data_IF_694925502574
#
_entry.id   IF_694925502574
#
_cell.length_a   1.000
_cell.length_b   1.000
_cell.length_c   1.000
_cell.angle_alpha   90.00
_cell.angle_beta   90.00
_cell.angle_gamma   90.00
#
_symmetry.space_group_name_H-M   'P 1'
#
loop_
_entity.id
_entity.type
_entity.pdbx_description
1 polymer ?
#
# COMPACT_ATOMS: atom_id res chain seq x y z
N UNK A 1 -14.45 -5.62 59.27
CA UNK A 1 -12.38 -6.15 58.95
C UNK A 1 -12.61 -5.34 57.41
N UNK A 2 -12.12 -4.69 56.90
CA UNK A 2 -11.56 -4.05 55.79
C UNK A 2 -10.03 -4.27 55.58
N UNK A 3 -9.68 -4.79 54.70
CA UNK A 3 -8.07 -5.23 54.22
C UNK A 3 -8.04 -4.59 52.58
N UNK A 4 -7.53 -2.94 52.59
CA UNK A 4 -7.26 -2.49 51.65
C UNK A 4 -5.53 -2.63 51.17
N UNK A 5 -5.30 -2.58 50.03
CA UNK A 5 -4.04 -2.94 49.35
C UNK A 5 -3.71 -1.65 48.67
N UNK A 6 -3.22 -0.83 48.98
CA UNK A 6 -2.55 0.19 48.02
C UNK A 6 -1.83 0.11 46.98
N UNK A 7 -2.47 0.70 45.90
CA UNK A 7 -1.81 0.55 44.32
C UNK A 7 -1.32 1.91 44.26
N UNK A 8 0.59 1.83 44.04
CA UNK A 8 0.95 3.39 43.97
C UNK A 8 0.77 3.46 42.63
N UNK A 9 0.22 4.39 41.96
CA UNK A 9 0.33 5.00 40.71
C UNK A 9 1.44 6.71 41.17
N UNK A 10 2.62 6.03 40.57
CA UNK A 10 3.48 7.20 40.25
C UNK A 10 3.01 8.27 38.87
N UNK A 11 2.36 9.55 39.97
CA UNK A 11 2.28 10.37 38.67
C UNK A 11 3.60 11.64 37.83
N UNK A 12 3.88 11.60 36.83
CA UNK A 12 5.17 12.38 36.61
C UNK A 12 4.60 13.64 36.57
N UNK A 13 5.21 14.61 37.52
CA UNK A 13 4.67 15.68 37.09
C UNK A 13 5.46 16.56 35.98
N UNK A 14 4.56 17.26 35.29
CA UNK A 14 5.29 18.27 34.38
C UNK A 14 4.94 20.03 34.72
N UNK A 15 6.22 20.07 35.75
CA UNK A 15 6.02 21.25 36.05
C UNK A 15 6.50 22.27 34.96
N UNK A 16 5.08 23.29 34.92
CA UNK A 16 4.73 24.65 34.47
C UNK A 16 5.63 25.42 34.77
N UNK A 17 6.76 26.63 34.32
CA UNK A 17 7.67 27.38 34.73
C UNK A 17 6.79 28.53 34.26
N UNK A 18 5.99 29.17 34.74
CA UNK A 18 5.13 30.74 34.06
C UNK A 18 6.24 31.60 34.79
N UNK A 19 6.85 32.39 34.18
CA UNK A 19 7.94 33.22 34.42
C UNK A 19 7.66 34.75 33.38
N UNK A 20 7.09 36.39 34.07
CA UNK A 20 6.81 36.84 33.63
C UNK A 20 7.74 37.61 32.78
N UNK A 21 6.46 38.03 31.48
CA UNK A 21 6.62 39.07 30.64
C UNK A 21 6.52 40.02 31.07
N UNK A 22 8.01 41.04 30.89
CA UNK A 22 7.93 42.94 31.12
C UNK A 22 7.52 43.03 29.37
N UNK A 23 6.77 43.95 29.67
CA UNK A 23 6.60 44.58 27.84
C UNK A 23 6.78 45.44 27.81
N UNK A 24 7.90 45.80 26.53
CA UNK A 24 8.69 46.53 26.04
C UNK A 24 8.59 46.14 24.37
N UNK A 25 7.36 47.30 23.71
CA UNK A 25 6.87 47.19 22.48
C UNK A 25 8.06 47.72 21.74
N UNK A 26 8.89 47.20 21.09
CA UNK A 26 10.09 47.37 19.94
C UNK A 26 9.77 46.66 18.79
N UNK A 27 8.76 47.25 18.08
CA UNK A 27 8.25 47.01 16.93
C UNK A 27 9.72 46.65 16.19
N UNK A 28 10.37 45.30 16.16
CA UNK A 28 11.18 45.19 15.33
C UNK A 28 10.92 44.38 14.03
N UNK A 29 10.48 45.08 12.80
CA UNK A 29 10.25 44.35 11.79
C UNK A 29 11.65 43.55 11.61
N UNK A 30 11.04 42.37 11.84
CA UNK A 30 11.84 41.26 11.50
C UNK A 30 11.82 41.17 9.91
N UNK A 31 12.34 41.65 8.71
CA UNK A 31 11.91 41.16 7.52
C UNK A 31 12.55 40.19 7.48
N UNK A 32 11.40 38.63 7.79
CA UNK A 32 12.15 37.57 7.09
C UNK A 32 12.84 37.06 5.69
N UNK A 33 14.50 37.65 5.66
CA UNK A 33 14.53 37.65 4.26
C UNK A 33 14.20 35.84 4.04
N UNK A 34 13.02 35.90 2.99
CA UNK A 34 12.88 34.60 2.78
C UNK A 34 13.75 34.32 1.75
N UNK A 35 14.75 32.81 1.31
CA UNK A 35 15.52 32.27 0.54
C UNK A 35 14.67 32.15 -0.46
N UNK A 36 15.27 31.72 -2.07
CA UNK A 36 14.56 31.17 -3.09
C UNK A 36 15.94 30.05 -3.32
N UNK A 37 15.00 29.26 -4.35
CA UNK A 37 15.91 27.90 -5.16
C UNK A 37 15.85 28.11 -6.01
N UNK A 38 16.68 28.22 -7.00
CA UNK A 38 16.83 28.16 -8.84
C UNK A 38 17.45 26.71 -9.12
N UNK A 39 17.12 25.92 -10.41
CA UNK A 39 18.23 25.44 -11.00
C UNK A 39 17.79 24.74 -12.36
N UNK A 40 18.16 24.06 -12.78
CA UNK A 40 18.04 23.61 -14.19
C UNK A 40 17.57 22.03 -13.88
N UNK A 41 17.71 21.38 -14.61
CA UNK A 41 17.31 19.66 -15.14
C UNK A 41 17.72 19.22 -16.25
N UNK A 42 18.51 18.36 -16.55
CA UNK A 42 19.27 18.00 -17.84
C UNK A 42 19.52 16.46 -17.63
N UNK A 43 19.04 15.87 -18.58
CA UNK A 43 19.31 14.54 -18.87
C UNK A 43 21.04 13.63 -18.76
N UNK A 44 21.27 12.79 -18.67
CA UNK A 44 22.82 12.33 -18.65
C UNK A 44 23.25 12.77 -20.01
N UNK A 45 22.61 12.92 -21.19
CA UNK A 45 23.62 13.26 -22.30
C UNK A 45 23.70 15.04 -22.52
N UNK A 46 23.48 15.70 -21.11
CA UNK A 46 23.48 16.83 -21.24
C UNK A 46 22.66 17.71 -21.93
N UNK A 47 21.26 17.16 -22.31
CA UNK A 47 20.12 17.90 -23.43
C UNK A 47 19.12 18.10 -21.63
N UNK A 48 18.70 19.71 -22.10
CA UNK A 48 18.04 19.76 -21.01
C UNK A 48 16.24 19.38 -20.94
N UNK A 49 15.88 19.15 -19.98
CA UNK A 49 14.52 18.41 -19.84
C UNK A 49 13.39 19.40 -19.16
N UNK A 50 12.45 19.81 -19.82
CA UNK A 50 11.28 20.15 -19.95
C UNK A 50 10.13 19.54 -19.15
N UNK A 51 9.13 19.99 -18.49
CA UNK A 51 8.25 19.39 -18.16
C UNK A 51 8.28 18.45 -17.33
N UNK A 52 9.54 18.57 -16.69
CA UNK A 52 10.05 17.69 -15.19
C UNK A 52 9.09 18.28 -13.72
N UNK A 53 8.63 17.40 -13.08
CA UNK A 53 7.67 18.01 -11.98
C UNK A 53 9.28 17.64 -11.01
N UNK A 54 9.27 18.94 -10.05
CA UNK A 54 10.36 19.59 -9.34
C UNK A 54 9.57 19.85 -7.89
N UNK A 55 9.48 19.10 -6.70
CA UNK A 55 8.53 19.03 -5.61
C UNK A 55 9.82 19.46 -4.62
N UNK A 56 9.73 20.48 -4.02
CA UNK A 56 10.49 20.72 -2.27
C UNK A 56 9.62 19.96 -1.46
N UNK A 57 10.58 19.26 -0.80
CA UNK A 57 10.10 18.61 0.04
C UNK A 57 11.00 18.98 1.79
N UNK A 58 9.84 18.74 2.79
CA UNK A 58 10.95 19.06 4.39
C UNK A 58 11.44 17.35 4.83
N UNK A 59 11.99 17.58 5.69
CA UNK A 59 13.02 16.54 6.44
C UNK A 59 11.72 15.05 6.34
N UNK A 60 10.45 15.75 6.81
CA UNK A 60 9.15 14.88 6.85
C UNK A 60 8.14 14.46 5.33
N UNK A 61 9.21 14.46 4.49
CA UNK A 61 8.54 14.25 3.40
C UNK A 61 7.46 15.12 2.81
N UNK A 62 6.83 16.07 3.52
CA UNK A 62 5.61 16.65 2.84
C UNK A 62 6.15 17.88 1.89
N UNK A 63 5.59 17.25 0.44
CA UNK A 63 5.27 18.65 -0.26
C UNK A 63 4.90 19.97 0.15
N UNK A 64 5.91 21.08 0.36
CA UNK A 64 5.49 22.23 0.47
C UNK A 64 5.22 23.26 -0.74
N UNK A 65 5.94 22.43 -1.85
CA UNK A 65 5.23 23.16 -3.03
C UNK A 65 6.34 22.45 -4.46
N UNK A 66 5.13 23.37 -5.78
CA UNK A 66 5.44 21.99 -6.43
C UNK A 66 5.72 22.75 -7.97
N UNK A 67 6.74 22.67 -8.59
CA UNK A 67 6.81 23.21 -9.88
C UNK A 67 7.15 22.72 -11.48
N UNK A 68 6.96 22.96 -12.30
CA UNK A 68 7.41 22.30 -13.81
C UNK A 68 8.73 22.96 -14.30
N UNK A 69 9.33 22.41 -14.77
CA UNK A 69 10.42 22.81 -15.41
C UNK A 69 10.02 23.77 -16.70
N UNK A 70 10.68 24.99 -17.26
CA UNK A 70 10.40 25.37 -18.17
C UNK A 70 10.91 24.54 -20.00
N UNK A 71 11.02 25.61 -20.65
CA UNK A 71 11.25 25.00 -22.21
C UNK A 71 12.92 24.71 -22.65
N UNK A 72 13.63 25.74 -21.42
CA UNK A 72 15.34 25.33 -21.25
C UNK A 72 15.47 24.72 -20.08
N UNK A 73 14.48 23.77 -19.30
CA UNK A 73 14.59 22.88 -18.07
C UNK A 73 14.62 23.48 -16.81
N UNK A 74 14.69 24.94 -16.40
CA UNK A 74 14.55 25.74 -15.38
C UNK A 74 13.28 26.00 -14.70
N UNK A 75 13.87 25.58 -13.27
CA UNK A 75 12.80 25.69 -12.50
C UNK A 75 12.95 26.99 -10.93
N UNK A 76 12.41 27.45 -10.55
CA UNK A 76 12.56 28.35 -9.31
C UNK A 76 11.07 28.08 -8.49
N UNK A 77 12.00 27.67 -7.38
CA UNK A 77 10.71 28.25 -6.02
C UNK A 77 11.40 29.78 -5.01
N UNK A 78 10.17 30.59 -5.07
CA UNK A 78 10.59 31.83 -4.36
C UNK A 78 10.31 31.79 -3.02
N UNK A 79 10.62 32.84 -2.03
CA UNK A 79 9.81 32.73 -0.67
C UNK A 79 9.67 31.50 -0.25
N UNK A 80 10.94 30.87 0.06
CA UNK A 80 10.81 29.76 0.81
C UNK A 80 11.85 30.14 2.45
N UNK A 81 10.60 29.63 3.35
CA UNK A 81 11.90 29.79 4.52
C UNK A 81 13.17 29.32 4.54
N UNK A 82 14.05 29.74 5.29
CA UNK A 82 15.81 29.05 5.81
C UNK A 82 15.34 27.71 6.27
N UNK A 83 16.13 26.43 5.86
CA UNK A 83 16.02 25.52 6.39
C UNK A 83 16.70 24.70 5.68
N UNK A 84 16.87 23.43 6.07
CA UNK A 84 17.08 22.04 5.36
C UNK A 84 15.95 21.37 4.10
N UNK A 85 15.62 21.18 3.36
CA UNK A 85 15.17 20.65 2.15
C UNK A 85 15.42 19.83 1.24
N UNK A 86 15.06 18.53 0.68
CA UNK A 86 15.68 18.40 -0.80
C UNK A 86 14.12 19.04 -1.76
N UNK A 87 14.75 18.95 -3.28
CA UNK A 87 14.26 19.02 -4.15
C UNK A 87 14.02 17.27 -4.59
N UNK A 88 12.66 16.67 -4.49
CA UNK A 88 12.36 15.17 -5.84
C UNK A 88 11.85 15.94 -7.10
N UNK A 89 13.13 15.35 -7.89
CA UNK A 89 12.15 15.59 -9.78
C UNK A 89 12.23 14.63 -10.31
N UNK A 90 10.65 14.83 -10.77
CA UNK A 90 10.44 13.31 -11.27
C UNK A 90 9.66 13.99 -13.01
N UNK A 91 10.02 12.92 -13.71
CA UNK A 91 9.33 13.05 -15.12
C UNK A 91 9.41 11.61 -15.84
N UNK A 92 8.04 11.28 -16.43
CA UNK A 92 7.33 10.26 -17.06
C UNK A 92 8.79 9.07 -17.48
N UNK A 93 9.85 9.47 -18.19
CA UNK A 93 10.72 8.88 -19.08
C UNK A 93 12.20 8.65 -18.41
N UNK A 94 11.89 9.40 -16.99
CA UNK A 94 13.26 9.02 -16.13
C UNK A 94 13.23 8.79 -14.65
N UNK A 95 14.18 8.19 -13.99
CA UNK A 95 14.74 7.79 -12.89
C UNK A 95 14.00 9.32 -11.62
N UNK A 96 13.41 9.31 -11.03
CA UNK A 96 12.87 9.89 -9.95
C UNK A 96 14.36 10.54 -9.12
N UNK A 97 14.86 11.40 -9.12
CA UNK A 97 16.23 12.29 -8.27
C UNK A 97 15.75 12.80 -6.99
N UNK A 98 16.63 12.82 -6.39
CA UNK A 98 16.40 13.50 -4.76
C UNK A 98 17.68 14.17 -4.27
N UNK A 99 17.56 15.76 -4.92
CA UNK A 99 18.76 16.85 -4.58
C UNK A 99 18.53 17.12 -3.36
N UNK A 100 19.45 17.35 -2.21
CA UNK A 100 19.32 18.27 -0.73
C UNK A 100 19.78 19.33 -1.08
N UNK A 101 18.72 20.16 -0.10
CA UNK A 101 19.29 21.33 -0.62
C UNK A 101 19.02 22.61 0.54
N UNK A 102 19.96 22.66 0.82
CA UNK A 102 19.99 24.52 1.74
C UNK A 102 19.96 25.45 1.35
N UNK A 103 18.49 26.38 2.13
CA UNK A 103 17.70 27.51 1.70
C UNK A 103 18.67 28.53 3.30
N UNK A 104 19.33 29.35 2.61
CA UNK A 104 19.71 30.40 3.73
C UNK A 104 18.70 32.00 3.29
N UNK A 105 18.58 32.63 4.30
CA UNK A 105 17.77 33.91 4.29
C UNK A 105 18.75 34.97 3.37
N UNK A 106 17.71 35.23 2.91
CA UNK A 106 17.98 36.56 0.97
C UNK A 106 18.82 35.59 0.47
N UNK A 107 19.38 34.68 0.63
CA UNK A 107 20.07 33.94 -0.44
C UNK A 107 19.23 32.83 -1.77
N UNK A 108 19.93 32.52 -2.86
CA UNK A 108 19.15 31.87 -3.61
C UNK A 108 20.45 30.46 -3.83
N UNK A 109 19.53 29.59 -3.53
CA UNK A 109 20.30 28.39 -3.62
C UNK A 109 20.46 27.66 -4.89
N UNK A 110 21.33 27.28 -5.81
CA UNK A 110 21.27 27.09 -6.86
C UNK A 110 21.18 25.10 -6.76
N UNK A 111 20.29 24.52 -7.92
CA UNK A 111 20.75 23.32 -8.02
C UNK A 111 20.62 22.43 -9.31
N UNK A 112 21.70 22.24 -9.64
CA UNK A 112 21.78 20.78 -10.80
C UNK A 112 21.16 19.75 -11.09
N UNK A 113 19.92 19.21 -11.19
CA UNK A 113 19.67 18.08 -11.47
C UNK A 113 19.82 17.12 -12.84
N UNK A 114 20.60 16.23 -12.66
CA UNK A 114 21.02 15.23 -13.55
C UNK A 114 19.85 14.23 -13.55
N UNK A 115 18.90 13.94 -14.49
CA UNK A 115 17.94 12.88 -15.05
C UNK A 115 18.72 12.00 -15.36
N UNK A 116 18.44 10.76 -14.46
CA UNK A 116 19.15 9.53 -15.94
C UNK A 116 17.90 9.10 -16.27
N UNK A 117 17.81 8.65 -17.39
CA UNK A 117 17.04 8.14 -18.39
C UNK A 117 16.24 6.72 -17.50
N UNK A 118 15.09 6.63 -17.37
CA UNK A 118 14.50 5.25 -16.59
C UNK A 118 15.00 3.91 -17.31
N UNK A 119 15.67 2.47 -17.21
CA UNK A 119 16.22 1.81 -17.12
C UNK A 119 15.36 1.03 -16.97
N UNK A 120 14.48 0.05 -17.97
CA UNK A 120 13.34 -0.61 -18.12
C UNK A 120 12.71 -0.45 -17.00
N UNK A 121 12.15 0.20 -16.69
CA UNK A 121 11.19 0.58 -15.70
C UNK A 121 9.93 -0.23 -15.95
N UNK A 122 9.59 -1.51 -14.90
CA UNK A 122 8.68 -1.97 -15.34
C UNK A 122 7.18 -1.85 -14.96
N UNK A 123 6.66 -1.34 -16.02
CA UNK A 123 5.39 -0.97 -16.26
C UNK A 123 4.39 -2.13 -16.54
N UNK A 124 3.64 -2.72 -15.39
CA UNK A 124 2.51 -3.29 -15.64
C UNK A 124 1.35 -2.95 -15.13
N UNK A 125 0.85 -1.96 -15.79
CA UNK A 125 -0.28 -1.19 -16.06
C UNK A 125 -1.61 -2.20 -16.51
N UNK A 126 -2.63 -3.08 -16.12
CA UNK A 126 -3.70 -3.30 -16.59
C UNK A 126 -4.47 -2.80 -17.63
N UNK A 127 -4.06 -1.50 -17.74
CA UNK A 127 -4.98 -1.09 -18.99
C UNK A 127 -3.94 -0.15 -20.28
N UNK A 128 -2.66 -0.21 -20.19
CA UNK A 128 -2.02 -0.28 -20.84
C UNK A 128 -2.29 -1.33 -22.17
N UNK A 129 -2.52 -0.93 -23.48
CA UNK A 129 -1.90 -1.58 -24.17
C UNK A 129 -0.56 -2.22 -24.44
N UNK A 130 -0.34 -3.56 -24.33
CA UNK A 130 0.93 -4.04 -23.60
C UNK A 130 2.09 -3.34 -24.25
N UNK A 131 2.61 -2.43 -23.14
CA UNK A 131 4.04 -1.83 -23.72
C UNK A 131 3.81 -0.39 -24.39
N UNK A 132 2.47 0.73 -23.63
CA UNK A 132 2.45 2.09 -23.72
C UNK A 132 2.52 2.77 -22.37
N UNK A 133 2.98 3.60 -21.53
CA UNK A 133 3.00 4.51 -20.59
C UNK A 133 1.79 5.64 -21.29
N UNK A 134 0.73 4.96 -20.87
CA UNK A 134 -0.37 5.64 -21.12
C UNK A 134 -0.68 6.28 -19.66
N UNK A 135 -1.48 7.83 -19.57
CA UNK A 135 -1.66 8.38 -18.88
C UNK A 135 -3.54 8.33 -18.62
N UNK A 136 -3.80 7.51 -17.22
CA UNK A 136 -5.11 7.14 -17.09
C UNK A 136 -6.20 8.33 -17.28
N UNK A 137 -6.22 9.44 -17.94
CA UNK A 137 -6.71 10.64 -18.23
C UNK A 137 -6.96 10.44 -19.71
N UNK A 138 -5.76 9.51 -20.48
CA UNK A 138 -6.15 9.36 -22.22
C UNK A 138 -7.00 8.04 -21.83
N UNK A 139 -6.73 7.36 -21.19
CA UNK A 139 -7.42 6.16 -21.50
C UNK A 139 -9.06 6.56 -21.89
N UNK A 140 -10.15 5.35 -22.40
CA UNK A 140 -11.78 5.80 -22.55
C UNK A 140 -11.89 4.87 -22.09
N UNK A 141 -11.10 4.03 -20.76
CA UNK A 141 -11.95 3.33 -19.66
C UNK A 141 -11.44 3.57 -18.43
N UNK A 142 -12.91 3.62 -17.99
CA UNK A 142 -12.97 4.27 -16.44
C UNK A 142 -11.99 3.33 -15.21
N UNK A 143 -10.66 4.42 -15.30
CA UNK A 143 -9.99 3.74 -14.49
C UNK A 143 -9.66 4.70 -12.69
N UNK A 144 -9.20 3.92 -11.51
CA UNK A 144 -8.39 4.46 -10.51
C UNK A 144 -7.36 4.20 -10.74
N UNK A 145 -6.50 5.13 -10.47
CA UNK A 145 -5.01 4.84 -9.67
C UNK A 145 -4.83 5.11 -8.48
N UNK A 146 -4.37 3.99 -8.01
CA UNK A 146 -4.25 4.75 -6.25
C UNK A 146 -2.54 4.33 -6.04
N UNK A 147 -1.91 5.17 -5.87
CA UNK A 147 -0.57 6.16 -6.09
C UNK A 147 0.02 5.59 -4.38
N UNK A 148 1.26 5.11 -4.40
CA UNK A 148 1.88 4.54 -3.01
C UNK A 148 1.92 5.09 -2.26
N UNK A 149 1.62 6.63 -1.60
CA UNK A 149 1.50 7.33 -0.54
C UNK A 149 0.29 7.23 0.05
N UNK A 150 -1.28 7.44 -0.88
CA UNK A 150 -2.60 6.57 -0.74
C UNK A 150 -2.73 5.28 -0.34
N UNK A 151 -1.42 4.38 -1.06
CA UNK A 151 -1.69 2.88 -0.64
C UNK A 151 -1.02 2.59 0.99
N UNK A 152 0.02 3.34 1.42
CA UNK A 152 0.43 3.19 3.04
C UNK A 152 -0.15 3.87 3.76
N UNK A 153 -0.90 4.99 3.66
CA UNK A 153 -1.81 6.17 4.01
C UNK A 153 -3.47 5.09 4.79
N UNK A 154 -3.61 4.18 3.68
CA UNK A 154 -5.18 3.97 3.88
C UNK A 154 -4.87 2.63 4.53
N UNK A 155 -4.02 1.86 3.57
CA UNK A 155 -4.20 -0.01 3.89
C UNK A 155 -3.51 -0.17 5.09
N UNK A 156 -3.47 0.63 6.34
CA UNK A 156 -2.66 0.24 7.42
C UNK A 156 -2.61 -1.06 8.01
N UNK A 157 -4.03 -2.01 8.42
CA UNK A 157 -4.02 -3.33 8.73
C UNK A 157 -4.40 -4.31 7.65
N UNK A 158 -5.27 -4.38 6.67
CA UNK A 158 -5.19 -4.74 5.17
C UNK A 158 -5.16 -3.70 3.78
N UNK A 159 -4.68 -5.12 3.07
CA UNK A 159 -4.79 -4.21 1.88
C UNK A 159 -6.11 -3.56 1.11
N UNK A 160 -7.31 -4.25 1.62
CA UNK A 160 -8.28 -4.03 1.08
C UNK A 160 -9.18 -2.96 1.57
N UNK A 161 -8.26 -2.00 2.28
CA UNK A 161 -8.90 -0.71 2.94
C UNK A 161 -8.09 0.52 2.05
N UNK A 162 -7.20 0.08 1.18
CA UNK A 162 -6.84 0.84 -0.61
C UNK A 162 -7.71 1.02 -1.03
N UNK A 163 -9.06 0.77 -1.32
CA UNK A 163 -9.93 1.18 -2.04
C UNK A 163 -11.12 1.90 -1.49
N UNK A 164 -11.09 2.23 -0.60
CA UNK A 164 -11.77 3.16 0.31
C UNK A 164 -11.42 4.45 -0.39
N UNK A 165 -12.57 5.26 -0.50
CA UNK A 165 -12.50 6.42 -1.11
C UNK A 165 -12.59 6.58 -2.79
N UNK A 166 -12.35 5.35 -3.05
CA UNK A 166 -12.46 4.80 -4.37
C UNK A 166 -14.19 5.16 -5.26
N UNK A 167 -14.27 5.64 -6.47
CA UNK A 167 -15.66 5.92 -6.63
C UNK A 167 -16.05 4.39 -7.81
N UNK A 168 -17.24 4.20 -7.48
CA UNK A 168 -17.71 2.95 -7.76
C UNK A 168 -17.24 1.73 -7.49
N UNK A 169 -16.27 1.53 -6.47
CA UNK A 169 -15.11 0.64 -5.56
C UNK A 169 -16.07 0.63 -4.23
N UNK A 170 -16.67 -0.34 -3.63
CA UNK A 170 -16.75 -0.68 -2.52
C UNK A 170 -15.96 -1.77 -1.29
N UNK A 171 -15.63 -1.57 -0.37
CA UNK A 171 -15.14 -2.69 0.55
C UNK A 171 -16.23 -3.56 0.77
N UNK A 172 -15.86 -4.75 0.78
CA UNK A 172 -17.02 -5.32 2.14
C UNK A 172 -15.85 -6.83 2.80
N UNK A 173 -15.99 -6.38 4.53
CA UNK A 173 -15.67 -7.24 4.99
C UNK A 173 -16.72 -8.14 5.95
N UNK A 174 -16.43 -9.57 5.72
CA UNK A 174 -17.39 -9.76 7.19
C UNK A 174 -15.92 -10.41 8.19
N UNK A 175 -14.92 -9.80 8.49
CA UNK A 175 -14.12 -10.30 9.31
C UNK A 175 -12.79 -8.90 9.01
N UNK A 176 -12.38 -8.39 10.35
CA UNK A 176 -11.15 -8.36 9.77
C UNK A 176 -9.98 -8.56 8.98
N UNK A 177 -10.06 -9.65 9.60
CA UNK A 177 -8.66 -11.07 8.34
C UNK A 177 -9.56 -10.89 7.14
N UNK A 178 -10.83 -10.84 6.74
CA UNK A 178 -11.41 -11.36 5.55
C UNK A 178 -11.78 -10.24 4.75
N UNK A 179 -11.77 -9.93 3.84
CA UNK A 179 -12.16 -8.58 2.74
C UNK A 179 -12.31 -8.69 1.57
N UNK A 180 -13.30 -8.58 0.75
CA UNK A 180 -13.59 -8.66 -0.66
C UNK A 180 -13.53 -6.86 -1.28
N UNK A 181 -13.45 -6.55 -2.88
CA UNK A 181 -13.39 -5.70 -3.50
C UNK A 181 -14.68 -5.49 -3.77
N UNK A 182 -15.74 -4.76 -4.23
CA UNK A 182 -16.86 -5.10 -5.29
C UNK A 182 -16.58 -3.54 -5.92
N UNK A 183 -16.64 -3.69 -7.51
CA UNK A 183 -16.45 -2.91 -8.62
C UNK A 183 -17.95 -3.03 -9.30
N UNK A 184 -18.70 -1.98 -8.85
CA UNK A 184 -20.09 -1.56 -9.47
C UNK A 184 -21.11 -2.84 -9.18
N UNK A 185 -20.91 -3.15 -7.68
CA UNK A 185 -21.91 -3.91 -7.22
C UNK A 185 -21.85 -6.04 -7.58
N UNK A 186 -20.88 -6.18 -8.48
CA UNK A 186 -19.83 -7.48 -8.83
C UNK A 186 -18.28 -7.72 -7.77
N UNK A 187 -18.33 -8.85 -7.28
CA UNK A 187 -16.99 -9.39 -6.87
C UNK A 187 -16.74 -10.73 -6.94
N UNK A 188 -16.12 -11.25 -6.19
CA UNK A 188 -15.83 -12.67 -6.45
C UNK A 188 -14.89 -13.05 -7.69
N UNK A 189 -15.42 -14.32 -8.29
CA UNK A 189 -15.07 -14.74 -9.77
C UNK A 189 -15.64 -13.24 -10.82
N UNK A 190 -15.85 -12.09 -10.18
CA UNK A 190 -16.59 -11.20 -11.33
C UNK A 190 -15.97 -9.96 -11.37
N UNK A 191 -14.91 -10.38 -10.31
CA UNK A 191 -13.70 -8.61 -10.13
C UNK A 191 -12.28 -9.42 -9.88
N UNK A 192 -11.57 -9.60 -11.14
CA UNK A 192 -10.65 -10.61 -10.88
C UNK A 192 -9.46 -9.60 -10.66
N UNK A 193 -8.35 -10.04 -9.13
CA UNK A 193 -7.41 -9.88 -8.59
C UNK A 193 -5.95 -10.06 -9.72
N UNK A 194 -5.28 -9.18 -9.89
CA UNK A 194 -3.39 -9.75 -10.18
C UNK A 194 -2.63 -8.51 -9.42
N UNK A 195 -1.55 -9.50 -9.16
CA UNK A 195 0.07 -8.71 -8.82
C UNK A 195 0.66 -9.06 -9.60
N UNK A 196 0.91 -7.77 -9.97
CA UNK A 196 2.12 -7.61 -11.39
C UNK A 196 1.70 -8.42 -12.44
N UNK A 197 0.28 -7.90 -12.68
CA UNK A 197 -0.44 -8.56 -14.01
C UNK A 197 -0.32 -10.01 -14.27
N UNK A 198 0.12 -10.59 -12.56
CA UNK A 198 -0.34 -11.75 -12.49
C UNK A 198 -1.68 -13.05 -12.24
N UNK A 199 -2.17 -13.37 -12.79
CA UNK A 199 -3.76 -13.73 -12.00
C UNK A 199 -3.33 -14.33 -10.53
N UNK A 200 -4.04 -13.51 -9.41
CA UNK A 200 -4.33 -14.03 -8.06
C UNK A 200 -5.37 -14.69 -7.91
N UNK A 201 -6.31 -14.58 -8.29
CA UNK A 201 -7.74 -14.88 -7.96
C UNK A 201 -7.74 -16.50 -9.03
N UNK A 202 -8.18 -17.52 -8.19
CA UNK A 202 -8.93 -18.56 -9.18
C UNK A 202 -9.73 -18.86 -9.56
N UNK A 203 -9.83 -19.93 -10.18
CA UNK A 203 -11.42 -20.14 -10.97
C UNK A 203 -11.89 -21.00 -9.40
N UNK A 204 -11.61 -21.43 -8.76
CA UNK A 204 -11.78 -22.38 -7.32
C UNK A 204 -11.84 -20.57 -6.10
N UNK A 205 -12.36 -19.80 -6.60
CA UNK A 205 -12.71 -18.74 -5.68
C UNK A 205 -14.60 -19.08 -5.85
N UNK A 206 -14.92 -19.29 -4.18
CA UNK A 206 -16.00 -19.00 -4.21
C UNK A 206 -16.71 -17.36 -4.35
N UNK A 207 -18.02 -17.73 -4.72
CA UNK A 207 -18.66 -15.98 -4.73
C UNK A 207 -18.63 -15.62 -2.82
N UNK A 208 -18.64 -13.76 -3.68
CA UNK A 208 -18.08 -13.08 -1.87
C UNK A 208 -16.94 -12.66 -1.87
N UNK A 209 -16.62 -12.72 -0.56
CA UNK A 209 -15.71 -12.25 0.21
C UNK A 209 -14.39 -13.49 0.20
N UNK A 210 -13.37 -12.73 -0.58
CA UNK A 210 -12.26 -13.61 -0.56
C UNK A 210 -10.93 -13.95 0.40
N UNK A 211 -10.75 -15.34 0.93
CA UNK A 211 -10.12 -15.29 2.05
C UNK A 211 -8.90 -14.90 2.03
N UNK A 212 -8.02 -14.93 0.70
CA UNK A 212 -6.54 -15.09 0.53
C UNK A 212 -6.59 -13.46 -0.18
N UNK A 213 -7.21 -12.27 0.03
CA UNK A 213 -6.86 -10.90 -0.96
C UNK A 213 -6.70 -10.64 -0.10
N UNK A 214 -6.98 -10.35 1.40
CA UNK A 214 -5.92 -9.61 2.78
C UNK A 214 -4.73 -10.02 2.79
N UNK A 215 -4.11 -11.31 1.78
CA UNK A 215 -2.38 -11.59 2.27
C UNK A 215 -1.91 -10.45 1.38
N UNK A 216 -2.04 -10.07 0.34
CA UNK A 216 -1.56 -8.99 -0.30
C UNK A 216 -0.86 -7.85 0.53
N UNK A 217 -0.06 -7.71 0.49
CA UNK A 217 0.71 -6.73 1.85
C UNK A 217 1.05 -5.10 1.04
N UNK A 218 0.75 -4.48 1.62
CA UNK A 218 0.52 -3.09 1.47
C UNK A 218 2.03 -2.30 0.85
N UNK A 219 2.91 -2.81 1.99
CA UNK A 219 3.87 -2.25 1.65
C UNK A 219 5.14 -2.34 0.74
N UNK A 220 4.42 -3.44 0.18
CA UNK A 220 5.33 -4.25 -0.99
C UNK A 220 4.95 -3.65 -2.04
N UNK A 221 3.52 -2.54 -2.22
CA UNK A 221 3.14 -2.10 -3.22
C UNK A 221 3.66 -0.45 -3.76
N UNK A 222 3.52 -0.50 -5.13
CA UNK A 222 3.65 0.84 -5.37
C UNK A 222 2.74 1.63 -6.27
N UNK A 223 1.79 0.75 -7.09
CA UNK A 223 0.48 1.25 -7.01
C UNK A 223 -0.71 0.21 -7.12
N UNK A 224 -1.85 0.62 -7.19
CA UNK A 224 -2.98 -0.40 -7.29
C UNK A 224 -3.49 0.26 -8.39
N UNK A 225 -4.21 -0.10 -9.17
CA UNK A 225 -5.15 0.38 -10.77
C UNK A 225 -6.28 -0.46 -10.24
N UNK A 226 -7.82 0.26 -10.36
CA UNK A 226 -8.88 -0.60 -10.90
C UNK A 226 -9.48 -0.52 -11.95
N UNK A 227 -9.45 -1.10 -13.08
CA UNK A 227 -10.34 -1.25 -14.25
C UNK A 227 -11.71 -1.60 -13.87
N UNK A 228 -13.06 -0.49 -14.18
CA UNK A 228 -14.17 -0.79 -13.72
C UNK A 228 -14.92 -1.23 -14.86
N UNK A 229 -16.30 -1.99 -14.98
CA UNK A 229 -16.88 -2.51 -16.37
C UNK A 229 -16.30 -3.46 -16.77
N UNK A 230 -16.85 -3.62 -18.16
CA UNK A 230 -16.69 -4.76 -18.93
C UNK A 230 -15.41 -4.81 -19.67
N UNK A 231 -15.36 -3.60 -20.26
CA UNK A 231 -13.62 -3.69 -20.88
C UNK A 231 -12.53 -4.99 -19.98
N UNK A 232 -13.08 -5.34 -18.57
CA UNK A 232 -12.00 -6.25 -18.19
C UNK A 232 -12.80 -7.74 -18.70
N UNK A 233 -13.23 -7.94 -19.52
CA UNK A 233 -13.41 -9.03 -20.18
C UNK A 233 -12.13 -9.49 -20.80
N UNK A 234 -11.17 -8.75 -21.16
CA UNK A 234 -10.40 -8.90 -21.92
C UNK A 234 -9.33 -9.65 -21.23
N UNK A 235 -9.66 -9.45 -19.97
CA UNK A 235 -8.68 -10.34 -18.38
C UNK A 235 -9.02 -11.69 -17.88
N UNK A 236 -10.31 -11.91 -18.69
CA UNK A 236 -10.87 -13.11 -18.32
C UNK A 236 -12.51 -13.31 -18.66
N UNK A 237 -13.06 -14.23 -19.03
CA UNK A 237 -14.34 -14.95 -18.88
C UNK A 237 -15.63 -14.65 -18.48
N UNK A 238 -15.07 -14.60 -16.83
CA UNK A 238 -15.89 -14.37 -15.51
C UNK A 238 -15.55 -12.91 -15.29
N UNK A 239 -14.87 -11.95 -15.63
CA UNK A 239 -14.94 -10.90 -15.32
C UNK A 239 -15.54 -9.78 -16.16
N UNK A 240 -16.38 -9.71 -15.13
CA UNK A 240 -17.82 -8.44 -16.04
C UNK A 240 -17.63 -7.59 -15.10
N UNK A 241 -17.04 -7.43 -13.82
CA UNK A 241 -16.88 -6.14 -12.71
C UNK A 241 -16.07 -4.98 -12.85
N UNK A 242 -14.45 -5.93 -13.28
CA UNK A 242 -13.50 -5.20 -12.73
C UNK A 242 -12.70 -5.88 -12.86
N UNK A 243 -11.04 -5.07 -12.97
CA UNK A 243 -9.92 -5.76 -12.62
C UNK A 243 -9.08 -4.97 -11.52
N UNK A 244 -8.96 -5.34 -10.76
CA UNK A 244 -7.56 -4.47 -9.16
C UNK A 244 -6.25 -5.50 -9.73
N UNK A 245 -5.77 -4.18 -9.91
CA UNK A 245 -4.16 -4.95 -10.45
C UNK A 245 -3.53 -4.28 -9.88
N UNK A 246 -2.70 -5.27 -8.38
CA UNK A 246 -1.52 -4.50 -7.47
C UNK A 246 -0.40 -4.35 -8.36
N UNK A 247 0.22 -3.70 -8.21
CA UNK A 247 1.69 -3.25 -8.85
C UNK A 247 2.87 -3.22 -7.69
N UNK A 248 3.49 -4.35 -7.51
CA UNK A 248 4.72 -4.35 -6.62
C UNK A 248 5.52 -3.36 -6.77
N UNK A 249 6.29 -2.71 -5.73
CA UNK A 249 7.35 -2.09 -5.75
C UNK A 249 8.84 -2.72 -6.78
N UNK A 250 8.99 -1.93 -7.70
CA UNK A 250 10.88 -2.31 -8.45
C UNK A 250 12.00 -2.18 -7.70
N UNK A 251 13.08 -2.98 -7.69
CA UNK A 251 14.27 -2.48 -7.05
C UNK A 251 14.75 -1.24 -7.89
N UNK A 252 15.56 -0.36 -6.92
CA UNK A 252 16.17 1.20 -7.42
C UNK A 252 17.62 0.51 -8.45
N UNK A 253 17.46 0.85 -9.32
CA UNK A 253 19.27 0.67 -10.50
C UNK A 253 20.04 1.72 -9.82
N UNK A 254 21.17 1.02 -9.45
CA UNK A 254 22.40 2.03 -9.16
C UNK A 254 23.15 2.59 -10.45
N UNK A 255 23.84 3.33 -10.76
CA UNK A 255 24.12 4.22 -12.10
C UNK A 255 25.51 3.57 -12.12
N UNK A 256 26.77 4.07 -12.13
CA UNK A 256 28.01 3.23 -12.01
C UNK A 256 28.16 2.62 -10.84
N UNK A 257 28.40 2.93 -9.79
CA UNK A 257 28.28 2.33 -8.39
C UNK A 257 27.42 1.54 -7.94
N UNK A 258 27.32 0.60 -7.30
CA UNK A 258 26.52 -0.49 -6.24
C UNK A 258 25.82 0.48 -5.46
N UNK A 259 24.56 0.42 -5.36
CA UNK A 259 23.57 1.67 -4.09
C UNK A 259 22.72 0.26 -3.36
N UNK A 260 23.03 1.11 -2.26
CA UNK A 260 21.78 0.23 -1.09
C UNK A 260 20.76 1.46 -0.89
N UNK A 261 19.55 1.45 -1.28
CA UNK A 261 18.36 2.10 -0.37
C UNK A 261 17.87 1.53 0.66
N UNK A 262 17.10 1.68 1.80
CA UNK A 262 15.97 1.60 2.48
C UNK A 262 15.20 2.03 2.90
N UNK A 263 13.82 1.72 3.53
CA UNK A 263 12.70 2.08 4.44
C UNK A 263 12.45 1.34 5.62
N UNK A 264 12.26 1.73 6.83
CA UNK A 264 11.89 1.08 7.57
C UNK A 264 10.31 1.80 7.90
N UNK A 265 9.13 1.36 8.16
CA UNK A 265 8.06 1.68 8.78
C UNK A 265 7.91 0.98 10.27
N UNK A 266 7.13 1.75 11.19
CA UNK A 266 6.39 1.22 11.97
C UNK A 266 5.02 1.80 12.14
N UNK A 267 3.73 1.42 13.02
CA UNK A 267 2.95 1.89 12.95
C UNK A 267 2.37 1.39 14.46
N UNK A 268 1.18 2.12 15.02
CA UNK A 268 0.60 2.12 16.09
C UNK A 268 -0.97 2.20 15.97
N UNK A 269 -1.87 1.51 15.68
CA UNK A 269 -3.26 1.95 15.44
C UNK A 269 -4.09 1.79 17.26
N UNK A 270 -4.67 2.97 17.50
CA UNK A 270 -5.27 2.78 18.68
C UNK A 270 -6.87 2.06 18.76
N UNK A 271 -7.58 2.09 17.71
CA UNK A 271 -8.96 1.52 17.70
C UNK A 271 -8.46 -0.48 17.93
N UNK A 272 -8.00 -0.86 17.57
CA UNK A 272 -7.30 -1.76 17.30
C UNK A 272 -6.42 -2.38 18.51
N UNK A 273 -5.66 -1.40 18.98
CA UNK A 273 -4.54 -1.64 19.90
C UNK A 273 -3.41 -2.47 19.10
N UNK A 274 -3.48 -1.91 17.42
CA UNK A 274 -2.74 -2.82 16.54
C UNK A 274 -1.30 -2.02 16.46
N UNK A 275 -0.31 -3.09 16.15
CA UNK A 275 0.78 -2.76 15.54
C UNK A 275 2.10 -3.53 15.01
N UNK A 276 2.90 -2.79 14.51
CA UNK A 276 3.53 -3.42 13.21
C UNK A 276 4.36 -2.83 12.72
N UNK A 277 4.92 -3.22 11.38
CA UNK A 277 5.63 -2.43 10.76
C UNK A 277 6.80 -3.36 9.47
N UNK A 278 6.84 -3.09 8.80
CA UNK A 278 7.76 -3.73 7.67
C UNK A 278 9.37 -2.22 7.01
N UNK A 279 10.21 -3.69 6.56
CA UNK A 279 11.41 -3.08 6.42
C UNK A 279 11.45 -3.32 4.75
N UNK A 280 11.67 -2.36 3.93
CA UNK A 280 12.22 -2.74 2.52
C UNK A 280 13.66 -2.00 2.08
N UNK A 281 14.31 -2.77 1.64
CA UNK A 281 15.58 -3.02 1.16
C UNK A 281 15.91 -3.35 -0.10
N UNK A 282 16.53 -2.03 -1.38
CA UNK A 282 16.95 -2.56 -2.27
C UNK A 282 18.18 -2.43 -2.18
N UNK A 283 18.88 -2.95 -3.35
CA UNK A 283 20.56 -3.27 -3.57
C UNK A 283 20.26 -3.22 -5.24
N UNK A 284 21.20 -2.30 -5.85
CA UNK A 284 21.30 -1.53 -7.54
C UNK A 284 22.39 -1.74 -7.55
N UNK A 285 22.75 -2.47 -9.13
CA UNK A 285 23.61 -2.08 -10.04
C UNK A 285 23.20 -1.93 -10.99
N UNK A 286 23.87 -1.43 -11.96
CA UNK A 286 23.70 -1.17 -13.57
C UNK A 286 22.75 -2.35 -14.06
N UNK A 287 23.05 -3.79 -13.89
CA UNK A 287 22.54 -4.86 -14.37
C UNK A 287 21.81 -5.49 -13.55
N UNK A 288 22.29 -5.61 -11.85
CA UNK A 288 21.32 -6.45 -10.82
C UNK A 288 20.55 -5.66 -10.26
N UNK A 289 19.45 -5.46 -10.10
CA UNK A 289 18.37 -4.65 -9.08
C UNK A 289 17.70 -5.75 -8.16
N UNK A 290 18.17 -5.73 -6.63
CA UNK A 290 17.28 -6.70 -5.89
C UNK A 290 16.37 -5.81 -4.87
N UNK A 291 15.14 -6.00 -4.75
CA UNK A 291 14.51 -5.88 -3.31
C UNK A 291 13.72 -6.94 -2.47
N UNK A 292 13.86 -6.53 -1.27
CA UNK A 292 13.70 -7.38 -0.26
C UNK A 292 12.43 -6.50 0.90
N UNK A 293 11.48 -6.79 0.80
CA UNK A 293 10.35 -6.75 1.28
C UNK A 293 10.40 -7.45 2.72
N UNK A 294 10.58 -7.31 3.64
CA UNK A 294 9.61 -8.11 5.12
C UNK A 294 8.69 -7.59 6.17
N UNK A 295 7.61 -7.87 6.76
CA UNK A 295 6.67 -7.45 6.82
C UNK A 295 5.81 -7.92 8.34
N UNK A 296 5.60 -7.28 9.53
CA UNK A 296 4.98 -8.11 10.49
C UNK A 296 3.84 -7.18 11.29
N UNK A 297 2.53 -7.87 11.28
CA UNK A 297 1.81 -6.58 11.98
C UNK A 297 0.84 -8.02 12.92
N UNK A 298 0.71 -7.27 13.74
CA UNK A 298 -0.52 -7.62 15.23
C UNK A 298 -1.71 -7.16 15.13
N UNK A 299 -2.79 -7.49 14.74
CA UNK A 299 -4.26 -6.29 15.40
C UNK A 299 -4.84 -7.07 15.99
N UNK A 300 -4.85 -6.14 17.40
CA UNK A 300 -6.10 -6.72 18.25
C UNK A 300 -7.49 -6.24 18.37
N UNK A 301 -8.39 -6.74 19.36
CA UNK A 301 -9.49 -7.12 18.99
C UNK A 301 -9.76 -5.38 18.85
N UNK A 302 -11.24 -4.98 17.70
CA UNK A 302 -11.40 -4.22 17.36
C UNK A 302 -12.35 -3.23 18.59
N UNK A 303 -12.30 -1.87 18.74
CA UNK A 303 -12.94 -1.21 19.43
C UNK A 303 -13.83 -0.22 17.89
N UNK A 304 -15.18 -0.85 18.36
CA UNK A 304 -15.92 -0.25 17.82
C UNK A 304 -16.03 1.57 18.44
N UNK A 305 -16.86 2.15 17.34
CA UNK A 305 -16.95 3.39 17.42
C UNK A 305 -18.51 3.54 18.41
N UNK A 306 -18.62 4.42 19.56
CA UNK A 306 -20.33 4.60 20.66
C UNK A 306 -21.27 4.25 19.18
N UNK A 307 -22.39 3.94 20.15
CA UNK A 307 -23.69 3.71 19.04
C UNK A 307 -24.57 2.42 19.65
N UNK A 308 -25.81 1.94 19.31
CA UNK A 308 -26.33 0.81 19.24
C UNK A 308 -25.46 -0.57 19.12
N UNK A 309 -25.16 -1.15 20.05
CA UNK A 309 -25.19 -2.35 19.70
C UNK A 309 -25.84 -3.49 18.69
N UNK A 310 -26.43 -3.41 17.19
CA UNK A 310 -27.18 -4.10 16.48
C UNK A 310 -26.87 -5.45 16.22
N UNK A 311 -25.69 -5.96 16.81
CA UNK A 311 -25.44 -7.55 17.42
C UNK A 311 -26.95 -8.22 18.33
N UNK A 312 -26.65 -7.58 19.66
CA UNK A 312 -27.60 -8.19 20.75
C UNK A 312 -29.19 -7.63 20.00
N UNK A 313 -29.90 -8.79 20.07
CA UNK A 313 -31.33 -9.09 19.32
C UNK A 313 -32.19 -8.01 20.29
N UNK A 314 -31.61 -7.56 21.74
CA UNK A 314 -31.99 -7.03 22.14
C UNK A 314 -32.63 -5.31 22.07
N UNK A 315 -30.90 -4.92 21.53
CA UNK A 315 -30.80 -3.81 20.95
C UNK A 315 -31.38 -3.66 19.53
N UNK A 316 -31.44 -4.59 18.69
CA UNK A 316 -32.39 -4.33 17.20
C UNK A 316 -33.60 -4.34 17.37
N UNK A 317 -34.04 -5.09 18.29
CA UNK A 317 -35.80 -5.13 18.04
C UNK A 317 -36.42 -4.53 19.17
N UNK A 318 -35.92 -3.69 20.54
CA UNK A 318 -36.41 -3.43 21.57
C UNK A 318 -35.16 -2.03 21.76
N UNK A 319 -34.28 -1.54 20.66
CA UNK A 319 -33.61 -0.24 20.92
C UNK A 319 -33.08 0.04 22.66
N UNK A 320 -33.10 -1.56 23.37
CA UNK A 320 -32.18 -1.67 24.46
C UNK A 320 -30.76 -1.71 24.28
N UNK A 321 -30.09 -0.82 25.01
CA UNK A 321 -28.95 -1.02 25.18
C UNK A 321 -28.36 -2.70 25.28
N UNK A 322 -27.08 -2.54 25.35
CA UNK A 322 -26.45 -4.59 25.34
C UNK A 322 -25.16 -3.85 25.36
N UNK A 323 -24.01 -4.69 26.96
CA UNK A 323 -23.19 -4.56 26.66
C UNK A 323 -22.83 -6.25 26.86
N UNK A 324 -23.33 -6.83 26.24
CA UNK A 324 -23.17 -8.32 26.37
C UNK A 324 -21.34 -8.42 25.60
N UNK A 325 -21.30 -7.66 24.41
CA UNK A 325 -19.89 -7.68 23.30
C UNK A 325 -18.77 -7.34 23.87
N UNK A 326 -19.10 -6.57 25.13
CA UNK A 326 -18.10 -5.29 25.64
C UNK A 326 -17.74 -4.03 24.86
N UNK A 327 -16.79 -3.68 25.41
CA UNK A 327 -15.73 -2.03 24.80
C UNK A 327 -15.50 -2.58 23.65
N UNK A 328 -14.72 -3.88 23.14
CA UNK A 328 -14.17 -4.73 22.10
C UNK A 328 -14.41 -5.86 21.55
N UNK A 329 -15.04 -5.79 20.32
CA UNK A 329 -15.62 -6.89 19.79
C UNK A 329 -14.67 -7.99 19.44
N UNK A 330 -14.42 -9.40 19.99
CA UNK A 330 -14.53 -10.55 20.63
C UNK A 330 -14.05 -10.92 18.43
N UNK A 331 -13.07 -11.81 18.66
CA UNK A 331 -12.66 -12.66 17.40
C UNK A 331 -12.44 -12.03 16.00
N UNK A 332 -12.19 -10.73 16.71
CA UNK A 332 -11.44 -9.32 15.29
C UNK A 332 -9.88 -9.47 15.17
N UNK A 333 -9.16 -10.41 16.16
CA UNK A 333 -7.61 -9.72 16.41
C UNK A 333 -7.52 -11.08 15.52
N UNK A 334 -6.01 -10.77 14.72
CA UNK A 334 -5.01 -11.06 13.93
C UNK A 334 -3.76 -11.17 13.96
N UNK A 335 -2.70 -11.94 13.73
CA UNK A 335 -1.59 -11.77 12.97
C UNK A 335 -1.36 -11.52 11.97
N UNK A 336 -0.74 -11.03 10.74
CA UNK A 336 0.11 -11.60 9.60
C UNK A 336 1.36 -10.91 9.33
N UNK A 337 2.37 -11.80 8.58
CA UNK A 337 3.36 -11.66 8.64
C UNK A 337 4.41 -12.26 7.35
N UNK A 338 5.17 -12.11 6.57
CA UNK A 338 5.53 -12.40 5.14
C UNK A 338 6.52 -11.69 4.66
N UNK A 339 6.74 -11.62 3.53
CA UNK A 339 7.90 -10.92 2.81
C UNK A 339 7.73 -10.91 0.96
N UNK A 340 8.41 -9.98 0.18
CA UNK A 340 8.11 -10.15 -1.23
C UNK A 340 10.02 -10.10 -1.13
N UNK A 341 10.32 -10.92 -1.88
CA UNK A 341 11.93 -10.91 -2.77
C UNK A 341 11.65 -10.96 -4.07
N UNK A 342 12.20 -9.69 -5.13
CA UNK A 342 12.05 -9.28 -6.37
C UNK A 342 13.48 -9.27 -6.82
N UNK A 343 13.91 -9.94 -7.67
CA UNK A 343 15.58 -9.56 -8.43
C UNK A 343 15.49 -9.52 -10.05
N UNK A 344 15.94 -8.13 -10.55
CA UNK A 344 15.97 -8.00 -11.71
C UNK A 344 17.09 -7.75 -12.30
N UNK A 345 16.90 -8.41 -13.56
CA UNK A 345 18.67 -8.74 -14.13
C UNK A 345 18.66 -8.15 -15.77
N UNK A 346 18.84 -7.21 -15.84
CA UNK A 346 19.16 -6.71 -17.35
C UNK A 346 20.49 -7.30 -17.78
N UNK A 347 19.76 -8.03 -18.59
CA UNK A 347 21.13 -8.97 -20.19
C UNK A 347 21.65 -7.92 -20.29
N UNK A 348 21.37 -7.14 -21.30
CA UNK A 348 21.25 -6.06 -22.28
C UNK A 348 20.09 -4.60 -21.94
N UNK A 349 20.57 -3.72 -22.34
CA UNK A 349 19.49 -2.47 -22.52
C UNK A 349 18.01 -2.36 -23.21
N UNK A 350 17.98 -4.03 -23.69
CA UNK A 350 17.19 -4.43 -24.66
C UNK A 350 16.15 -5.48 -23.83
N UNK A 351 16.72 -6.35 -23.11
CA UNK A 351 16.39 -7.63 -22.32
C UNK A 351 16.70 -7.86 -21.06
N UNK A 352 15.60 -7.98 -19.99
CA UNK A 352 15.35 -7.95 -18.85
C UNK A 352 14.29 -9.10 -18.81
N UNK A 353 15.42 -9.77 -17.27
CA UNK A 353 14.89 -10.90 -16.70
C UNK A 353 14.49 -10.61 -15.16
N UNK A 354 13.17 -11.05 -14.65
CA UNK A 354 12.21 -10.71 -13.58
C UNK A 354 12.18 -11.90 -12.50
N UNK A 355 12.53 -12.12 -11.50
CA UNK A 355 12.12 -12.74 -10.39
C UNK A 355 11.34 -12.51 -9.48
N UNK A 356 10.04 -12.50 -8.92
CA UNK A 356 9.69 -12.23 -7.62
C UNK A 356 9.13 -13.45 -6.95
N UNK A 357 9.31 -13.58 -5.82
CA UNK A 357 8.65 -14.36 -4.71
C UNK A 357 7.96 -13.94 -4.16
N UNK A 358 6.91 -13.74 -3.23
CA UNK A 358 5.94 -13.38 -2.01
C UNK A 358 5.58 -14.92 -1.50
N UNK A 359 5.70 -14.80 0.15
CA UNK A 359 5.05 -15.28 0.83
C UNK A 359 4.45 -14.95 1.80
N UNK A 360 3.15 -14.93 2.49
CA UNK A 360 2.22 -14.48 3.21
C UNK A 360 1.39 -14.99 3.93
N UNK A 361 1.40 -14.57 5.31
CA UNK A 361 0.56 -15.49 6.42
C UNK A 361 -0.54 -15.05 7.31
N UNK A 362 -1.39 -15.61 7.54
CA UNK A 362 -1.99 -14.49 8.69
C UNK A 362 -2.41 -15.81 9.80
N UNK A 363 -2.33 -15.75 11.08
CA UNK A 363 -3.37 -16.43 12.23
C UNK A 363 -3.91 -15.82 12.98
N UNK A 364 -4.60 -16.67 13.37
CA UNK A 364 -5.69 -15.93 14.51
C UNK A 364 -6.88 -15.69 13.89
N UNK A 365 -6.93 -15.33 12.55
CA UNK A 365 -8.42 -14.95 11.78
C UNK A 365 -9.37 -15.90 11.73
N UNK A 366 -10.46 -15.19 12.80
CA UNK A 366 -11.82 -15.95 12.71
C UNK A 366 -12.59 -15.16 12.06
N UNK A 367 -13.89 -15.54 11.72
CA UNK A 367 -14.65 -15.45 11.32
C UNK A 367 -15.97 -14.76 12.22
N UNK A 368 -16.07 -13.44 12.32
CA UNK A 368 -16.75 -12.98 13.19
C UNK A 368 -17.89 -13.06 12.46
N UNK A 369 -18.58 -12.75 11.55
CA UNK A 369 -19.37 -12.67 10.77
C UNK A 369 -20.33 -14.36 11.01
N UNK A 370 -19.69 -15.37 11.90
CA UNK A 370 -20.53 -16.76 12.05
C UNK A 370 -20.38 -16.96 13.85
N UNK A 371 -19.73 -16.16 14.18
CA UNK A 371 -19.49 -16.20 15.97
C UNK A 371 -20.99 -15.90 16.34
N UNK A 372 -20.62 -15.69 17.96
CA UNK A 372 -22.07 -14.61 18.51
C UNK A 372 -22.11 -13.47 18.35
N UNK A 373 -23.66 -13.19 17.77
CA UNK A 373 -23.88 -12.04 16.86
C UNK A 373 -24.01 -12.15 15.61
N UNK A 374 -23.68 -13.63 14.85
CA UNK A 374 -23.88 -13.98 13.48
C UNK A 374 -25.07 -14.81 13.39
N UNK A 375 -24.34 -15.88 12.26
CA UNK A 375 -25.32 -17.12 12.42
C UNK A 375 -25.06 -18.04 13.32
N UNK A 376 -24.39 -17.70 14.19
CA UNK A 376 -24.55 -18.37 15.37
C UNK A 376 -23.64 -19.56 16.32
N UNK A 377 -22.40 -19.82 15.35
CA UNK A 377 -21.35 -20.72 15.35
C UNK A 377 -20.70 -20.85 16.43
N UNK A 378 -20.31 -21.20 17.72
CA UNK A 378 -19.34 -21.45 18.81
C UNK A 378 -17.99 -21.23 18.29
N UNK A 379 -17.84 -21.98 17.15
CA UNK A 379 -16.30 -22.27 16.23
C UNK A 379 -16.32 -21.63 14.81
N UNK A 380 -15.39 -21.02 14.66
CA UNK A 380 -15.52 -20.25 13.08
C UNK A 380 -14.03 -19.77 12.92
N UNK A 381 -12.40 -20.66 12.51
CA UNK A 381 -11.17 -20.10 12.79
C UNK A 381 -10.52 -20.56 11.45
N UNK A 382 -9.89 -19.56 10.98
CA UNK A 382 -9.04 -19.65 10.12
C UNK A 382 -7.66 -19.84 10.32
N UNK A 383 -6.93 -20.98 10.33
CA UNK A 383 -5.81 -21.44 10.34
C UNK A 383 -5.01 -21.66 8.86
N UNK A 384 -3.51 -21.76 9.26
CA UNK A 384 -2.78 -21.65 8.14
C UNK A 384 -2.46 -21.09 6.71
N UNK A 385 -3.59 -19.70 7.08
CA UNK A 385 -4.08 -19.30 5.71
C UNK A 385 -2.57 -18.51 5.18
N UNK A 386 -2.44 -19.05 3.92
CA UNK A 386 -1.30 -18.47 3.56
C UNK A 386 -0.90 -18.42 1.96
N UNK A 387 -0.76 -17.36 1.20
CA UNK A 387 -0.09 -17.52 -0.36
C UNK A 387 1.19 -17.44 -0.65
N UNK A 388 1.72 -18.27 -1.85
CA UNK A 388 2.98 -18.42 -1.98
C UNK A 388 2.73 -18.01 -3.30
N UNK A 389 3.39 -16.94 -3.78
CA UNK A 389 2.91 -16.43 -5.18
C UNK A 389 4.43 -15.91 -5.74
N UNK A 390 4.87 -16.66 -6.83
CA UNK A 390 5.95 -16.53 -7.56
C UNK A 390 5.83 -16.46 -9.28
N UNK A 391 6.95 -15.53 -9.64
CA UNK A 391 6.74 -15.50 -11.14
C UNK A 391 8.11 -15.26 -11.70
N UNK A 392 8.54 -15.91 -12.66
CA UNK A 392 9.53 -15.55 -13.67
C UNK A 392 9.27 -14.80 -15.03
N UNK A 393 10.02 -13.41 -15.59
CA UNK A 393 9.01 -13.06 -16.50
C UNK A 393 10.68 -12.39 -17.09
N UNK A 394 10.90 -12.59 -18.82
CA UNK A 394 11.47 -12.48 -19.76
C UNK A 394 11.02 -11.67 -20.38
N UNK A 395 11.41 -10.18 -20.54
CA UNK A 395 10.99 -8.79 -21.40
C UNK A 395 11.91 -9.07 -22.29
N UNK A 396 11.52 -8.69 -23.80
CA UNK A 396 12.39 -8.35 -24.99
C UNK A 396 11.74 -6.52 -25.73
N UNK A 397 12.53 -5.73 -25.03
CA UNK A 397 12.04 -4.47 -26.61
C UNK A 397 12.56 -4.48 -27.77
N UNK A 398 12.05 -3.82 -28.53
CA UNK A 398 12.56 -3.62 -29.65
C UNK A 398 12.51 -4.59 -30.62
N UNK A 399 11.78 -5.42 -31.01
CA UNK A 399 11.80 -6.41 -31.91
C UNK A 399 11.74 -6.22 -33.11
N UNK A 400 11.87 -5.25 -33.44
CA UNK A 400 11.54 -4.74 -35.26
C UNK A 400 9.70 -3.84 -35.45
N UNK A 401 9.08 -5.42 -35.65
CA UNK A 401 7.62 -4.88 -35.72
C UNK A 401 7.15 -4.76 -34.70
N UNK A 402 7.84 -5.39 -33.25
CA UNK A 402 6.57 -5.26 -32.03
C UNK A 402 7.37 -4.67 -31.40
N UNK A 403 6.84 -3.61 -30.58
CA UNK A 403 7.40 -2.91 -29.84
C UNK A 403 8.22 -3.35 -28.42
N UNK A 404 7.51 -4.46 -27.74
CA UNK A 404 7.64 -5.50 -27.29
C UNK A 404 7.34 -6.87 -27.22
N UNK A 405 8.35 -7.98 -26.33
CA UNK A 405 7.45 -9.78 -26.44
C UNK A 405 7.42 -9.12 -25.00
N UNK A 406 7.05 -10.18 -23.86
CA UNK A 406 7.13 -10.49 -22.75
C UNK A 406 6.39 -12.48 -21.92
N UNK A 407 7.20 -13.20 -22.02
CA UNK A 407 7.31 -14.21 -21.59
C UNK A 407 7.12 -14.22 -19.77
N UNK A 408 6.06 -14.93 -19.53
CA UNK A 408 5.71 -14.90 -18.23
C UNK A 408 5.75 -16.90 -17.54
N UNK A 409 6.45 -17.31 -16.86
CA UNK A 409 5.79 -18.37 -15.75
C UNK A 409 5.41 -17.62 -14.54
N UNK A 410 4.60 -18.35 -13.97
CA UNK A 410 4.11 -18.25 -12.73
C UNK A 410 3.62 -19.30 -12.08
N UNK A 411 3.40 -19.27 -10.50
CA UNK A 411 2.68 -20.03 -9.70
C UNK A 411 2.04 -19.42 -8.33
N UNK A 412 0.87 -19.98 -7.92
CA UNK A 412 0.38 -19.67 -6.95
C UNK A 412 -0.64 -20.67 -6.37
N UNK A 413 -0.09 -20.67 -5.24
CA UNK A 413 -0.23 -21.45 -4.10
C UNK A 413 -0.95 -20.90 -3.17
N UNK A 414 -2.59 -21.50 -2.43
CA UNK A 414 -3.24 -20.66 -1.38
C UNK A 414 -3.49 -22.23 -0.68
N UNK A 415 -3.47 -21.84 0.66
CA UNK A 415 -3.19 -22.96 1.68
C UNK A 415 -4.30 -21.99 3.34
N UNK A 416 -5.08 -23.22 3.24
CA UNK A 416 -6.13 -22.53 4.58
C UNK A 416 -6.58 -24.20 4.86
N UNK A 417 -6.81 -24.33 6.28
CA UNK A 417 -7.25 -24.72 7.19
C UNK A 417 -8.64 -24.01 8.19
N UNK A 418 -9.84 -24.40 7.74
CA UNK A 418 -11.11 -24.17 8.41
C UNK A 418 -11.16 -25.15 9.59
N UNK A 419 -10.97 -24.22 10.63
CA UNK A 419 -12.03 -25.20 12.15
C UNK A 419 -13.44 -24.38 11.73
N UNK A 420 -14.49 -25.38 11.90
CA UNK A 420 -16.41 -24.74 11.81
C UNK A 420 -17.14 -25.53 12.58
N UNK A 421 -17.89 -24.92 13.78
CA UNK A 421 -18.88 -25.90 14.75
C UNK A 421 -19.92 -25.60 13.51
N UNK A 422 -20.58 -26.21 12.75
CA UNK A 422 -21.59 -25.89 11.85
C UNK A 422 -23.13 -25.55 12.65
N UNK A 423 -24.36 -25.50 12.06
CA UNK A 423 -25.72 -25.94 12.34
C UNK A 423 -25.95 -24.67 13.05
N UNK A 424 -26.17 -23.19 12.55
CA UNK A 424 -26.68 -22.15 12.41
C UNK A 424 -26.65 -21.87 13.67
N UNK A 425 -25.85 -21.96 14.98
CA UNK A 425 -25.72 -21.68 16.66
C UNK A 425 -26.65 -22.98 16.78
N UNK A 426 -25.99 -23.89 16.74
CA UNK A 426 -26.57 -25.35 17.62
C UNK A 426 -24.83 -25.02 18.24
N UNK A 427 -25.17 -25.54 19.64
CA UNK A 427 -23.60 -25.69 20.38
C UNK A 427 -23.23 -27.05 20.43
N UNK A 428 -24.43 -27.78 20.10
CA UNK A 428 -23.90 -29.65 20.04
C UNK A 428 -23.50 -30.10 18.75
N UNK A 429 -23.68 -29.18 17.65
CA UNK A 429 -23.30 -29.41 16.01
C UNK A 429 -21.77 -29.73 15.90
N UNK A 430 -21.59 -31.01 15.52
CA UNK A 430 -20.18 -31.29 14.91
C UNK A 430 -19.31 -30.78 14.57
N UNK A 431 -17.82 -30.29 15.03
CA UNK A 431 -16.15 -29.57 14.40
C UNK A 431 -16.25 -30.27 13.62
N UNK A 432 -16.09 -29.59 12.78
CA UNK A 432 -15.32 -30.14 11.05
C UNK A 432 -13.89 -29.42 11.05
N UNK A 433 -12.87 -30.35 10.67
CA UNK A 433 -11.80 -29.45 9.59
C UNK A 433 -11.54 -29.91 8.37
N UNK A 434 -11.50 -29.09 7.53
CA UNK A 434 -11.41 -28.42 6.32
C UNK A 434 -10.23 -28.24 6.02
N UNK A 435 -9.28 -28.81 5.33
CA UNK A 435 -7.91 -28.06 4.49
C UNK A 435 -8.06 -27.99 3.56
N UNK A 436 -8.06 -26.61 3.09
CA UNK A 436 -8.00 -26.62 1.45
C UNK A 436 -6.75 -26.42 1.02
N UNK A 437 -6.36 -26.62 -0.49
CA UNK A 437 -4.91 -26.22 -0.80
C UNK A 437 -5.69 -26.40 -2.61
N UNK A 438 -4.85 -25.25 -3.00
CA UNK A 438 -5.37 -24.73 -4.69
C UNK A 438 -3.95 -24.11 -4.95
N UNK A 439 -3.36 -24.86 -6.01
CA UNK A 439 -2.00 -24.44 -6.93
C UNK A 439 -2.93 -24.11 -8.03
N UNK A 440 -2.05 -22.90 -8.87
CA UNK A 440 -2.01 -22.62 -10.04
C UNK A 440 -0.88 -22.30 -10.76
N UNK A 441 -0.55 -23.05 -12.08
CA UNK A 441 0.85 -22.76 -13.05
C UNK A 441 0.21 -22.12 -14.03
#
# INVERSE_FOLDING_TARGET
MRSRIIFLAGALAVTLFLSAFPSDAGAQQTQSSRGSISGIVRDSSGAVVSGAEVSLVNAQQVALRQVKTDAEGRFQFTDVTPGSYAAMVSRTDFSRQREAVQVTAGETAELNVVLEVNQIGEQVTVTAEAGQVGDARSTAQPINVINEENVIERATEVVAQVVDEEPGVNLQRTSPSLSAVFVRGLTGRNVAVYVDGVRYTTSAQRGGVGTFFSLIEPSALETVEILRGPNSSQYGSDVLGGVVNFISRAPLYGDADSEWHGNTNVFYTSPTNGFGGNTLLTYGTRHYGLLLNLNARRINRLRPSGGLDTHAAVTRFLGIPSDILGERLPDTAFTQYGGLLRVNYNINDTTQLLFSYSRNQQDGGRRYDQLAGGDGNLIADLRNLMTDLFYARLVKQNLGFFDNAQLTFSYNGQREERINQGGQGNPLAAITNQRERTNVV
#
